data_IF_330398836598
#
_entry.id   IF_330398836598
#
_cell.length_a   1.000
_cell.length_b   1.000
_cell.length_c   1.000
_cell.angle_alpha   90.00
_cell.angle_beta   90.00
_cell.angle_gamma   90.00
#
_symmetry.space_group_name_H-M   'P 1'
#
loop_
_entity.id
_entity.type
_entity.pdbx_description
1 polymer ?
#
# COMPACT_ATOMS: atom_id res chain seq x y z
N UNK A 1 -14.30 -21.89 -0.22
CA UNK A 1 -15.39 -20.96 0.50
C UNK A 1 -16.25 -21.69 1.34
N UNK A 2 -15.85 -22.04 2.61
CA UNK A 2 -14.25 -21.85 3.89
C UNK A 2 -15.40 -21.96 5.11
N UNK A 3 -16.62 -22.11 5.47
CA UNK A 3 -17.22 -21.94 6.35
C UNK A 3 -17.15 -23.62 7.23
N UNK A 4 -17.24 -24.80 6.35
CA UNK A 4 -16.88 -25.60 7.35
C UNK A 4 -15.56 -26.64 7.09
N UNK A 5 -14.22 -26.02 6.20
CA UNK A 5 -13.55 -26.74 6.47
C UNK A 5 -12.41 -27.23 7.55
N UNK A 6 -12.76 -28.59 8.69
CA UNK A 6 -11.75 -28.44 9.36
C UNK A 6 -10.19 -28.12 8.93
N UNK A 7 -9.46 -28.05 7.81
CA UNK A 7 -8.17 -27.52 7.86
C UNK A 7 -7.93 -26.01 7.49
N UNK A 8 -9.35 -25.49 7.93
CA UNK A 8 -9.47 -23.95 7.77
C UNK A 8 -9.40 -23.37 6.26
N UNK A 9 -9.54 -22.49 6.12
CA UNK A 9 -10.00 -21.56 4.69
C UNK A 9 -8.90 -21.83 4.14
N UNK A 10 -9.40 -22.20 2.47
CA UNK A 10 -8.87 -22.70 1.55
C UNK A 10 -7.88 -21.29 0.93
N UNK A 11 -6.44 -21.42 1.24
CA UNK A 11 -5.77 -20.11 0.72
C UNK A 11 -5.30 -19.43 -0.68
N UNK A 12 -5.69 -20.31 -1.67
CA UNK A 12 -5.80 -19.85 -2.69
C UNK A 12 -7.00 -19.39 -2.86
N UNK A 13 -7.80 -19.22 -2.41
CA UNK A 13 -9.14 -18.16 -2.39
C UNK A 13 -8.63 -16.83 -2.05
N UNK A 14 -7.93 -16.24 -0.81
CA UNK A 14 -7.31 -14.89 -0.91
C UNK A 14 -6.16 -14.44 -0.84
N UNK A 15 -5.08 -15.40 -0.99
CA UNK A 15 -3.83 -15.13 -1.05
C UNK A 15 -3.41 -15.58 -2.69
N UNK A 16 -3.28 -17.06 -2.62
CA UNK A 16 -2.55 -17.33 -4.01
C UNK A 16 -2.75 -17.29 -5.39
N UNK A 17 -4.03 -17.00 -4.97
CA UNK A 17 -5.05 -16.63 -6.73
C UNK A 17 -4.60 -15.17 -7.27
N UNK A 18 -3.92 -14.35 -6.25
CA UNK A 18 -3.74 -13.12 -6.78
C UNK A 18 -2.62 -12.12 -6.54
N UNK A 19 -1.58 -13.05 -7.55
CA UNK A 19 -0.08 -13.06 -7.93
C UNK A 19 -0.27 -11.99 -8.70
N UNK A 20 -1.31 -11.49 -9.59
CA UNK A 20 -1.49 -10.35 -10.31
C UNK A 20 -2.89 -9.57 -10.33
N UNK A 21 -2.80 -9.33 -9.46
CA UNK A 21 -4.01 -8.32 -8.15
C UNK A 21 -3.67 -7.01 -8.83
N UNK A 22 -2.57 -6.29 -9.13
CA UNK A 22 -1.76 -5.11 -9.20
C UNK A 22 -2.13 -4.90 -10.73
N UNK A 23 -2.31 -6.36 -11.10
CA UNK A 23 -2.53 -5.68 -13.07
C UNK A 23 -3.85 -5.95 -13.06
N UNK A 24 -4.79 -6.47 -12.46
CA UNK A 24 -6.58 -6.77 -12.93
C UNK A 24 -7.10 -5.80 -12.45
N UNK A 25 -7.04 -5.75 -10.69
CA UNK A 25 -7.94 -5.33 -9.88
C UNK A 25 -8.23 -3.42 -9.70
N UNK A 26 -9.22 -2.88 -9.70
CA UNK A 26 -9.11 -1.54 -9.60
C UNK A 26 -8.03 -0.84 -8.53
N UNK A 27 -7.15 0.21 -9.21
CA UNK A 27 -5.93 0.69 -8.50
C UNK A 27 -6.32 2.28 -8.62
N UNK A 28 -5.60 3.13 -7.53
CA UNK A 28 -5.72 4.67 -7.82
C UNK A 28 -3.72 5.24 -7.31
N UNK A 29 -3.33 5.70 -8.18
CA UNK A 29 -2.34 6.11 -8.22
C UNK A 29 -2.28 7.68 -7.55
N UNK A 30 -1.76 7.97 -6.74
CA UNK A 30 -1.31 9.33 -6.06
C UNK A 30 -0.46 9.87 -5.84
N UNK A 31 0.22 10.75 -6.98
CA UNK A 31 1.82 11.37 -6.67
C UNK A 31 1.61 12.58 -5.54
N UNK A 32 2.96 12.35 -4.52
CA UNK A 32 3.42 13.34 -3.30
C UNK A 32 4.26 13.65 -3.45
N UNK A 33 4.69 15.12 -4.18
CA UNK A 33 5.73 15.22 -4.18
C UNK A 33 6.26 16.08 -2.43
N UNK A 34 7.10 15.19 -2.18
CA UNK A 34 7.38 15.51 -0.21
C UNK A 34 8.22 17.33 -0.63
N UNK A 35 8.32 17.73 0.53
CA UNK A 35 9.38 18.75 0.32
C UNK A 35 10.35 18.76 1.11
N UNK A 36 11.05 17.58 1.48
CA UNK A 36 12.20 16.94 1.86
C UNK A 36 12.45 16.43 0.64
N UNK A 37 13.64 17.02 0.08
CA UNK A 37 14.32 16.48 -1.40
C UNK A 37 15.05 15.00 -1.64
N UNK A 38 15.37 14.60 -0.01
CA UNK A 38 15.81 12.97 -0.53
C UNK A 38 14.74 11.96 -0.45
N UNK A 39 13.38 12.34 0.08
CA UNK A 39 12.46 11.71 -0.71
C UNK A 39 11.67 11.71 -1.95
N UNK A 40 11.90 12.88 -2.38
CA UNK A 40 11.13 13.89 -3.17
C UNK A 40 9.85 13.25 -3.68
N UNK A 41 9.53 12.67 -5.25
CA UNK A 41 8.45 12.53 -5.38
C UNK A 41 7.94 11.02 -5.20
N UNK A 42 7.55 10.52 -4.57
CA UNK A 42 6.74 9.33 -4.46
C UNK A 42 5.49 9.06 -4.43
N UNK A 43 4.64 7.65 -5.34
CA UNK A 43 3.77 7.15 -4.92
C UNK A 43 3.13 6.71 -4.25
N UNK A 44 2.13 6.73 -3.74
CA UNK A 44 0.98 5.57 -3.21
C UNK A 44 -0.05 5.24 -4.40
N UNK A 45 0.32 3.88 -4.39
CA UNK A 45 -0.26 2.69 -5.15
C UNK A 45 -1.68 2.56 -4.24
N UNK A 46 -3.04 2.50 -4.59
CA UNK A 46 -4.09 1.93 -3.75
C UNK A 46 -4.39 1.00 -4.93
N UNK A 47 -4.72 -0.48 -4.16
CA UNK A 47 -5.50 -1.66 -4.98
C UNK A 47 -6.37 -1.98 -3.99
N UNK A 48 -7.72 -2.23 -4.41
CA UNK A 48 -8.65 -3.00 -4.03
C UNK A 48 -8.63 -4.53 -4.09
N UNK A 49 -8.94 -5.16 -3.47
CA UNK A 49 -9.13 -6.76 -2.86
C UNK A 49 -10.40 -7.08 -3.75
N UNK A 50 -10.48 -8.54 -3.41
CA UNK A 50 -11.75 -9.21 -3.81
C UNK A 50 -12.38 -8.27 -5.30
N UNK A 51 -13.66 -8.88 -5.37
CA UNK A 51 -14.24 -8.78 -6.61
C UNK A 51 -14.36 -7.47 -6.42
N UNK A 52 -15.67 -6.80 -5.49
CA UNK A 52 -16.05 -5.81 -4.99
C UNK A 52 -15.52 -4.39 -4.82
N UNK A 53 -14.21 -4.31 -4.46
CA UNK A 53 -13.39 -3.80 -4.31
C UNK A 53 -13.00 -2.11 -5.03
N UNK A 54 -13.41 -0.73 -4.70
CA UNK A 54 -13.10 0.44 -5.36
C UNK A 54 -12.60 1.20 -4.67
N UNK A 55 -11.37 1.82 -5.37
CA UNK A 55 -10.61 2.90 -4.69
C UNK A 55 -11.04 4.45 -5.02
N UNK A 56 -11.32 5.23 -4.01
CA UNK A 56 -11.62 6.81 -4.32
C UNK A 56 -11.00 7.67 -3.57
N UNK A 57 -10.40 8.31 -4.64
CA UNK A 57 -9.11 9.31 -4.46
C UNK A 57 -9.72 10.94 -3.98
N UNK A 58 -9.48 11.20 -2.80
CA UNK A 58 -10.24 12.49 -2.20
C UNK A 58 -9.54 13.60 -2.01
N UNK A 59 -8.14 13.45 -2.61
CA UNK A 59 -7.45 14.31 -2.57
C UNK A 59 -7.12 15.13 -4.20
N UNK A 60 -7.05 16.06 -4.43
CA UNK A 60 -6.74 16.71 -5.31
C UNK A 60 -5.16 17.44 -5.94
N UNK A 61 -4.92 17.35 -7.65
CA UNK A 61 -3.64 17.64 -7.55
C UNK A 61 -3.68 19.49 -7.22
N UNK A 62 -2.28 19.77 -6.48
CA UNK A 62 -1.76 21.02 -5.88
C UNK A 62 -2.63 20.94 -4.01
N UNK A 63 -3.34 19.98 -3.72
CA UNK A 63 -3.25 20.07 -2.63
C UNK A 63 -1.92 19.46 -1.63
N UNK A 64 -2.11 20.51 -0.63
CA UNK A 64 -0.98 19.99 0.70
C UNK A 64 -1.77 18.94 1.22
N UNK A 65 -0.77 18.24 1.85
CA UNK A 65 -0.81 17.07 2.49
C UNK A 65 -0.33 16.61 4.14
N UNK A 66 -0.15 15.90 4.70
CA UNK A 66 0.58 15.73 6.30
C UNK A 66 0.74 14.28 6.51
N UNK A 67 1.21 13.98 7.55
CA UNK A 67 1.79 12.73 7.53
C UNK A 67 0.39 12.31 8.76
N UNK A 68 -0.14 11.30 8.21
CA UNK A 68 -2.19 11.21 8.77
C UNK A 68 -2.95 11.36 7.88
N UNK A 69 -2.75 12.25 7.02
CA UNK A 69 -3.82 12.98 6.81
C UNK A 69 -4.51 12.09 5.39
N UNK A 70 -5.74 12.06 5.35
CA UNK A 70 -6.33 11.07 4.33
C UNK A 70 -6.48 11.44 3.09
N UNK A 71 -6.00 10.45 2.37
CA UNK A 71 -5.52 10.68 0.65
C UNK A 71 -7.01 9.96 -0.28
N UNK A 72 -7.65 9.29 0.64
CA UNK A 72 -8.79 8.67 0.05
C UNK A 72 -9.50 7.32 0.73
N UNK A 73 -10.28 6.92 -0.30
CA UNK A 73 -10.49 5.53 0.92
C UNK A 73 -11.36 4.25 -0.18
N UNK A 74 -11.22 2.79 0.85
CA UNK A 74 -11.44 1.86 -0.26
C UNK A 74 -12.89 1.76 -0.05
N UNK A 75 -13.19 1.31 -0.96
CA UNK A 75 -14.63 0.70 -0.85
C UNK A 75 -14.78 -0.24 -0.80
N UNK A 76 -15.53 -1.15 0.56
CA UNK A 76 -15.98 -2.81 0.43
C UNK A 76 -15.00 -3.49 -0.09
N UNK A 77 -14.69 -4.53 0.94
CA UNK A 77 -13.67 -5.42 1.26
C UNK A 77 -12.20 -4.76 1.48
N UNK A 78 -11.62 -6.32 0.97
CA UNK A 78 -9.94 -5.73 1.40
C UNK A 78 -9.24 -5.16 0.45
N UNK A 79 -7.99 -4.73 1.24
CA UNK A 79 -7.62 -3.35 0.34
C UNK A 79 -5.46 -3.90 0.63
N UNK A 80 -4.76 -3.50 -0.74
CA UNK A 80 -3.27 -3.41 -0.42
C UNK A 80 -3.08 -2.11 -1.12
N UNK A 81 -1.46 -2.13 -0.69
CA UNK A 81 -0.98 -1.01 -1.21
C UNK A 81 0.18 -1.12 -1.28
N UNK A 82 0.57 -0.38 -2.05
CA UNK A 82 2.68 -0.40 -2.87
C UNK A 82 2.96 1.51 -2.55
N UNK A 83 4.16 1.17 -1.44
CA UNK A 83 4.80 2.79 -2.22
C UNK A 83 5.78 2.39 -3.31
N UNK A 84 5.60 3.52 -3.83
CA UNK A 84 6.60 3.39 -4.96
C UNK A 84 7.48 4.76 -4.90
N UNK A 85 9.09 4.75 -4.72
CA UNK A 85 10.03 5.41 -4.74
C UNK A 85 10.61 5.70 -5.92
N UNK A 86 11.62 6.47 -6.50
CA UNK A 86 12.15 6.92 -7.41
C UNK A 86 13.55 6.29 -7.09
N UNK A 87 14.58 5.61 -8.34
CA UNK A 87 15.53 4.94 -8.14
C UNK A 87 16.69 5.69 -7.11
N UNK A 88 16.56 6.99 -6.93
CA UNK A 88 17.71 8.20 -6.14
C UNK A 88 17.23 8.25 -4.96
N UNK A 89 15.77 7.48 -4.71
CA UNK A 89 15.32 7.98 -3.26
C UNK A 89 15.91 6.84 -2.39
N UNK A 90 16.96 6.89 -1.83
CA UNK A 90 17.78 5.96 -0.80
C UNK A 90 16.71 5.23 0.32
N UNK A 91 16.36 4.33 0.36
CA UNK A 91 15.34 3.73 0.95
C UNK A 91 16.48 2.55 2.23
N UNK A 92 16.55 3.04 3.45
CA UNK A 92 17.05 1.43 3.63
C UNK A 92 16.29 0.58 5.05
N UNK A 93 16.13 -0.27 4.52
CA UNK A 93 15.18 -1.14 5.38
C UNK A 93 15.34 -1.46 6.33
N UNK A 94 15.31 -1.50 7.65
CA UNK A 94 15.89 -2.03 9.36
C UNK A 94 15.01 -2.75 9.78
N UNK A 95 14.16 -3.29 9.03
CA UNK A 95 13.35 -4.65 9.36
C UNK A 95 13.18 -5.68 7.77
N UNK A 96 13.35 -6.96 8.25
CA UNK A 96 13.21 -8.18 7.15
C UNK A 96 11.81 -8.47 6.70
N UNK A 97 11.51 -8.95 5.80
CA UNK A 97 10.24 -9.22 5.33
C UNK A 97 9.96 -10.57 6.25
N UNK A 98 8.56 -10.72 6.86
CA UNK A 98 8.00 -11.69 7.82
C UNK A 98 8.90 -11.04 9.49
N UNK A 99 9.31 -9.73 9.62
CA UNK A 99 9.07 -9.61 11.03
C UNK A 99 8.08 -8.83 11.60
N UNK A 100 8.24 -9.66 13.12
CA UNK A 100 6.96 -8.67 14.00
C UNK A 100 7.11 -7.26 13.61
N UNK A 101 6.52 -6.09 13.81
CA UNK A 101 6.83 -4.84 14.10
C UNK A 101 5.81 -4.23 14.65
N UNK A 102 6.06 -3.51 16.01
CA UNK A 102 4.70 -2.38 16.73
C UNK A 102 4.55 -1.48 16.09
N UNK A 103 3.09 -1.15 16.16
CA UNK A 103 2.66 0.06 15.80
C UNK A 103 3.29 1.21 16.36
N UNK A 104 3.13 1.89 14.42
CA UNK A 104 4.24 3.10 14.17
C UNK A 104 5.87 2.62 14.77
N UNK A 105 6.43 2.00 14.87
CA UNK A 105 7.38 1.35 14.54
C UNK A 105 8.44 2.22 13.69
N UNK A 106 9.50 2.81 13.64
CA UNK A 106 10.03 2.69 11.85
C UNK A 106 10.65 1.16 11.13
N UNK A 107 10.01 1.04 10.10
CA UNK A 107 10.83 -0.29 9.67
C UNK A 107 11.87 0.16 8.45
N UNK A 108 11.78 1.43 8.09
CA UNK A 108 12.89 1.95 7.19
C UNK A 108 13.08 3.12 7.18
N UNK A 109 14.09 3.82 6.65
CA UNK A 109 14.54 5.12 6.87
C UNK A 109 14.92 6.06 5.13
N UNK A 110 15.25 6.81 5.32
CA UNK A 110 15.45 7.67 3.28
C UNK A 110 16.76 8.65 3.70
N UNK A 111 17.17 8.71 3.42
CA UNK A 111 18.26 9.34 3.07
C UNK A 111 19.70 8.73 3.63
N UNK A 112 21.07 8.90 3.32
CA UNK A 112 22.28 8.26 3.67
C UNK A 112 22.29 8.74 5.39
N UNK A 113 22.75 7.47 6.07
CA UNK A 113 23.13 7.85 7.74
C UNK A 113 24.71 8.73 7.71
#
# INVERSE_FOLDING_TARGET
MGFENPDGPDPAGPNFSQGYITSLAARALVWIKADKDEIGLMGFLAVGMCEVSSCEVTVKAGDRVKKGDQLGIFHFGGSTHCLLFRPETKVTFEKKENDEVLLNEPIASVGGR
#
